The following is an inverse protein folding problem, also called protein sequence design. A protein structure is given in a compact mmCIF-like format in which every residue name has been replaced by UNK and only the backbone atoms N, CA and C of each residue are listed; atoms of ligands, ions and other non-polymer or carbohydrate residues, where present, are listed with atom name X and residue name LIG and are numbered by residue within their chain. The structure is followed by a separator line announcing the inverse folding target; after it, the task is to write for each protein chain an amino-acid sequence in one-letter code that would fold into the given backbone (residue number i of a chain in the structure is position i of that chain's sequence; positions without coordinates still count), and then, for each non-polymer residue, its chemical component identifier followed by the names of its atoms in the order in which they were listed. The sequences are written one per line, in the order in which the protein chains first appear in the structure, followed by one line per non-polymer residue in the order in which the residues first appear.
data_IF_618674529481
#
_entry.id   IF_618674529481
#
_cell.length_a   1.000
_cell.length_b   1.000
_cell.length_c   1.000
_cell.angle_alpha   90.00
_cell.angle_beta   90.00
_cell.angle_gamma   90.00
#
_symmetry.space_group_name_H-M   'P 1'
#
loop_
_entity.id
_entity.type
_entity.pdbx_description
1 polymer ?
#
# COMPACT_ATOMS: atom_id res chain seq x y z
N UNK A 1 -10.32 0.01 -11.40
CA UNK A 1 -10.10 0.60 -10.36
C UNK A 1 -8.82 0.00 -10.33
N UNK A 2 -7.67 0.83 -9.68
CA UNK A 2 -6.44 0.96 -9.54
C UNK A 2 -5.89 -0.61 -8.63
N UNK A 3 -6.42 -1.04 -7.61
CA UNK A 3 -6.26 -1.78 -6.80
C UNK A 3 -6.32 -3.16 -7.87
N UNK A 4 -7.18 -3.06 -8.13
CA UNK A 4 -7.68 -4.85 -9.00
C UNK A 4 -6.92 -4.66 -10.07
N UNK A 5 -6.33 -4.07 -11.33
CA UNK A 5 -5.59 -4.01 -12.00
C UNK A 5 -4.18 -4.26 -11.86
N UNK A 6 -4.02 -3.74 -10.21
CA UNK A 6 -2.48 -3.95 -9.74
C UNK A 6 -1.98 -5.37 -9.34
N UNK A 7 -3.47 -6.19 -8.52
CA UNK A 7 -3.83 -7.61 -8.26
C UNK A 7 -3.56 -8.57 -9.61
N UNK A 8 -4.16 -8.32 -10.88
CA UNK A 8 -4.46 -8.89 -11.98
C UNK A 8 -2.88 -8.99 -12.39
N UNK A 9 -1.94 -7.59 -12.45
CA UNK A 9 -0.99 -7.30 -12.74
C UNK A 9 0.05 -8.77 -11.84
N UNK A 10 -0.01 -9.01 -10.16
CA UNK A 10 0.96 -9.52 -9.85
C UNK A 10 0.44 -11.24 -10.32
N UNK A 11 -1.22 -11.50 -10.57
CA UNK A 11 -1.59 -12.80 -11.23
C UNK A 11 -1.24 -13.16 -12.14
N UNK A 12 -0.79 -12.57 -13.53
CA UNK A 12 -0.86 -12.89 -15.04
C UNK A 12 0.65 -12.25 -15.36
N UNK A 13 0.80 -11.41 -14.83
CA UNK A 13 2.65 -10.84 -15.17
C UNK A 13 3.98 -11.18 -14.20
N UNK A 14 3.29 -11.43 -12.97
CA UNK A 14 4.18 -11.62 -11.76
C UNK A 14 4.21 -13.13 -11.81
N UNK A 15 3.01 -13.94 -11.74
CA UNK A 15 2.88 -15.48 -11.34
C UNK A 15 2.80 -15.54 -10.13
N UNK A 16 2.63 -14.72 -9.42
CA UNK A 16 2.66 -14.77 -7.93
C UNK A 16 1.22 -15.87 -7.42
N UNK A 17 1.68 -16.35 -6.08
CA UNK A 17 0.37 -17.03 -5.90
C UNK A 17 -0.79 -16.90 -5.56
N UNK A 18 -1.95 -17.20 -5.13
CA UNK A 18 -3.65 -17.02 -5.06
C UNK A 18 -3.03 -16.22 -3.85
N UNK A 19 -2.18 -17.04 -2.48
CA UNK A 19 -2.33 -16.43 -1.37
C UNK A 19 -1.21 -14.98 -1.05
N UNK A 20 -0.16 -14.89 -1.71
CA UNK A 20 0.38 -13.90 -2.44
C UNK A 20 -0.51 -12.29 -2.67
N UNK A 21 -1.40 -12.95 -3.71
CA UNK A 21 -2.32 -11.54 -4.02
C UNK A 21 -3.21 -11.50 -3.10
N UNK A 22 -3.90 -12.72 -2.21
CA UNK A 22 -4.47 -12.46 -1.19
C UNK A 22 -4.02 -11.68 -0.10
N UNK A 23 -2.45 -11.79 0.12
CA UNK A 23 -2.13 -10.98 1.31
C UNK A 23 -1.96 -9.37 0.81
N UNK A 24 -1.49 -9.27 -0.59
CA UNK A 24 -1.45 -7.63 -0.81
C UNK A 24 -2.89 -6.80 -1.28
N UNK A 25 -4.20 -7.96 -1.12
CA UNK A 25 -5.05 -7.80 -1.51
C UNK A 25 -5.92 -6.50 0.06
N UNK A 26 -5.68 -7.91 1.21
CA UNK A 26 -5.67 -7.74 2.19
C UNK A 26 -4.76 -6.25 2.89
N UNK A 27 -3.76 -5.81 2.33
CA UNK A 27 -3.12 -5.06 3.07
C UNK A 27 -3.70 -3.74 2.44
N UNK A 28 -3.45 -3.60 0.55
CA UNK A 28 -4.37 -2.08 0.65
C UNK A 28 -5.14 -1.88 0.66
N UNK A 29 -6.58 -2.87 1.11
CA UNK A 29 -7.92 -2.64 1.68
C UNK A 29 -7.64 -1.96 3.12
N UNK A 30 -6.92 -2.82 3.97
CA UNK A 30 -6.86 -2.13 5.00
C UNK A 30 -6.20 -0.51 5.05
N UNK A 31 -5.31 -0.18 4.39
CA UNK A 31 -4.89 1.19 3.74
C UNK A 31 -5.86 1.94 3.42
N UNK A 32 -6.57 1.28 2.21
CA UNK A 32 -7.43 2.27 1.92
C UNK A 32 -8.47 2.98 2.74
N UNK A 33 -8.97 1.64 3.88
CA UNK A 33 -9.81 1.99 5.03
C UNK A 33 -9.34 3.47 5.88
N UNK A 34 -8.37 3.10 6.33
CA UNK A 34 -7.50 3.65 6.67
C UNK A 34 -7.39 5.33 6.10
N UNK A 35 -7.48 5.46 5.12
CA UNK A 35 -7.04 7.08 4.69
C UNK A 35 -8.61 7.72 4.05
N UNK A 36 -9.75 6.62 3.85
CA UNK A 36 -10.92 6.83 3.59
C UNK A 36 -11.47 7.55 4.82
N UNK A 37 -11.28 7.17 6.13
CA UNK A 37 -11.42 7.26 7.20
C UNK A 37 -11.13 8.92 7.24
N UNK A 38 -9.93 9.51 6.76
CA UNK A 38 -8.92 10.63 6.90
C UNK A 38 -10.23 11.84 5.80
N UNK A 39 -10.31 11.21 4.78
CA UNK A 39 -11.00 11.72 3.84
C UNK A 39 -11.59 11.39 2.73
N UNK A 40 -12.56 11.09 2.78
CA UNK A 40 -13.59 9.97 1.81
C UNK A 40 -13.21 10.41 0.34
N UNK A 41 -12.75 11.84 -0.12
CA UNK A 41 -12.39 12.00 -1.50
C UNK A 41 -11.26 11.41 -1.84
N UNK A 42 -10.51 11.05 -0.63
CA UNK A 42 -9.05 10.71 -0.85
C UNK A 42 -8.84 9.36 -1.91
N UNK A 43 -8.34 9.40 -2.91
CA UNK A 43 -7.53 8.15 -3.77
C UNK A 43 -6.07 8.03 -3.83
N UNK A 44 -5.90 6.80 -3.90
CA UNK A 44 -4.34 6.19 -3.84
C UNK A 44 -3.39 7.12 -4.56
N UNK A 45 -3.88 7.42 -5.84
CA UNK A 45 -2.82 8.61 -6.56
C UNK A 45 -2.69 9.99 -5.78
N UNK A 46 -3.33 10.14 -4.65
CA UNK A 46 -3.19 11.41 -3.84
C UNK A 46 -2.32 11.81 -3.15
N UNK A 47 -2.53 10.15 -1.96
CA UNK A 47 -1.86 9.98 -1.21
C UNK A 47 -0.20 10.36 -0.78
N UNK A 48 0.28 11.09 0.52
CA UNK A 48 1.79 11.35 0.49
C UNK A 48 2.24 10.76 1.65
N UNK A 49 3.33 10.44 1.95
CA UNK A 49 4.35 10.20 2.52
C UNK A 49 3.70 10.22 4.20
N UNK A 50 3.04 11.52 4.14
CA UNK A 50 2.22 11.70 5.52
C UNK A 50 1.35 10.63 6.05
N UNK A 51 0.54 10.96 5.26
CA UNK A 51 -0.76 9.68 5.31
C UNK A 51 0.00 8.52 5.48
N UNK A 52 0.88 7.69 5.04
CA UNK A 52 1.32 6.63 4.79
C UNK A 52 2.23 6.55 6.68
N UNK A 53 2.97 7.73 6.99
CA UNK A 53 3.32 7.82 8.40
C UNK A 53 2.49 7.72 9.18
N UNK A 54 1.38 7.96 9.16
CA UNK A 54 0.38 8.17 9.99
C UNK A 54 -0.67 6.66 10.34
N UNK A 55 -0.67 5.96 8.85
CA UNK A 55 -0.97 4.36 8.89
C UNK A 55 0.17 3.61 9.59
N UNK A 56 1.36 4.16 9.55
CA UNK A 56 2.44 3.33 10.26
C UNK A 56 2.06 3.43 11.68
N UNK A 57 1.79 4.60 12.31
CA UNK A 57 1.82 4.99 13.66
C UNK A 57 0.38 4.32 13.95
N UNK A 58 -0.73 4.39 12.98
CA UNK A 58 -2.00 3.81 13.99
C UNK A 58 -1.89 2.29 13.87
N UNK A 59 -1.03 1.60 12.94
CA UNK A 59 -0.72 -0.23 13.25
C UNK A 59 -0.18 -0.40 14.33
N UNK A 60 1.09 0.69 14.35
CA UNK A 60 1.53 0.28 16.12
C UNK A 60 1.00 0.34 17.28
N UNK A 61 -0.08 1.54 17.09
CA UNK A 61 -1.30 2.01 18.41
C UNK A 61 -2.10 0.61 18.22
N UNK A 62 -2.03 -0.04 17.37
CA UNK A 62 -3.09 -1.61 17.13
C UNK A 62 -2.11 -2.67 17.64
N UNK A 63 -0.98 -2.70 18.11
CA UNK A 63 0.16 -3.20 18.18
C UNK A 63 0.21 -4.32 17.80
N UNK A 64 0.43 -4.15 16.28
CA UNK A 64 1.01 -4.53 15.61
C UNK A 64 2.74 -4.75 15.62
N UNK A 65 3.52 -5.96 14.69
CA UNK A 65 5.22 -5.91 15.45
C UNK A 65 5.46 -5.06 14.36
N UNK A 66 7.06 -4.49 14.13
CA UNK A 66 7.36 -4.33 13.32
C UNK A 66 7.68 -4.88 12.34
N UNK A 67 8.11 -6.28 12.35
CA UNK A 67 7.66 -6.95 11.08
C UNK A 67 6.54 -6.88 10.37
N UNK A 68 5.46 -7.28 11.04
CA UNK A 68 4.08 -7.06 10.21
C UNK A 68 3.86 -5.15 9.54
N UNK A 69 4.27 -4.37 10.57
CA UNK A 69 3.99 -3.27 9.74
C UNK A 69 5.00 -3.11 8.46
N UNK A 70 6.45 -3.59 8.46
CA UNK A 70 7.27 -3.77 7.28
C UNK A 70 7.19 -4.46 6.00
N UNK A 71 5.96 -5.69 6.36
CA UNK A 71 5.33 -6.35 5.66
C UNK A 71 4.38 -5.73 4.91
N UNK A 72 3.31 -4.68 5.20
CA UNK A 72 2.77 -4.47 4.69
C UNK A 72 3.32 -2.37 4.17
N UNK A 73 4.23 -2.41 4.52
CA UNK A 73 4.88 -1.36 4.08
C UNK A 73 5.64 -1.86 2.51
N UNK A 74 5.99 -3.20 2.69
CA UNK A 74 6.05 -3.51 1.29
C UNK A 74 4.94 -4.16 0.45
N UNK A 75 4.20 -4.30 0.33
CA UNK A 75 3.03 -4.62 -0.15
C UNK A 75 2.66 -2.98 -0.99
N UNK A 76 2.41 -1.77 0.15
CA UNK A 76 2.61 -0.30 -0.39
C UNK A 76 3.47 -0.45 -1.49
N UNK A 77 4.86 -0.48 -1.67
CA UNK A 77 5.89 -0.22 -2.24
C UNK A 77 6.04 -0.82 -3.48
N UNK A 78 5.58 -2.44 -3.51
CA UNK A 78 5.25 -2.65 -5.03
C UNK A 78 3.74 -2.04 -5.46
N UNK A 79 2.69 -2.00 -4.90
CA UNK A 79 1.75 -1.11 -5.45
C UNK A 79 2.21 0.04 -6.14
N UNK A 80 2.66 1.21 -5.73
CA UNK A 80 2.96 2.40 -6.08
C UNK A 80 4.36 2.61 -7.01
N UNK A 81 5.01 1.52 -7.24
CA UNK A 81 5.94 1.32 -8.22
C UNK A 81 5.38 1.19 -9.26
N UNK A 82 4.37 -0.03 -9.23
CA UNK A 82 3.56 -0.50 -10.26
C UNK A 82 2.37 1.48 -10.88
N UNK A 83 1.86 1.83 -9.80
CA UNK A 83 1.09 3.19 -10.62
C UNK A 83 2.21 3.77 -10.69
N UNK A 84 3.37 4.12 -10.25
CA UNK A 84 4.68 4.89 -11.50
C UNK A 84 4.90 4.69 -12.41
N UNK A 85 5.09 3.01 -12.80
CA UNK A 85 5.45 2.79 -14.25
C UNK A 85 4.04 3.18 -14.90
N UNK A 86 2.57 3.13 -14.64
CA UNK A 86 1.71 2.71 -15.49
C UNK A 86 1.50 4.85 -15.43
N UNK A 87 2.17 5.39 -15.33
CA UNK A 87 1.71 6.69 -15.23
C UNK A 87 1.06 7.36 -14.40
N UNK A 88 0.45 6.77 -13.46
CA UNK A 88 -0.70 7.28 -12.60
C UNK A 88 -0.52 7.97 -11.45
N UNK A 89 0.72 7.96 -11.01
CA UNK A 89 1.64 8.78 -10.19
C UNK A 89 3.09 8.99 -11.04
N UNK A 90 3.26 10.27 -10.25
CA UNK A 90 4.36 10.43 -10.95
C UNK A 90 5.97 11.00 -9.83
N UNK A 91 5.67 10.61 -8.28
CA UNK A 91 6.22 10.41 -7.45
C UNK A 91 5.99 9.48 -6.52
N UNK A 92 6.63 8.65 -6.07
CA UNK A 92 6.50 7.48 -5.27
C UNK A 92 6.40 8.08 -4.33
N UNK A 93 5.21 7.99 -2.98
CA UNK A 93 5.51 8.45 -1.67
C UNK A 93 5.90 7.39 -0.86
N UNK A 94 6.49 6.49 -1.06
CA UNK A 94 7.42 5.72 -0.76
C UNK A 94 8.66 5.72 0.31
N UNK A 95 9.47 6.95 -1.07
CA UNK A 95 10.45 6.95 -1.40
C UNK A 95 11.32 7.87 0.25
N UNK A 96 10.00 8.51 0.60
CA UNK A 96 10.78 9.10 1.91
C UNK A 96 9.93 8.84 3.55
N UNK A 97 9.81 7.58 3.38
CA UNK A 97 9.13 6.25 4.29
C UNK A 97 10.10 5.47 4.63
N UNK A 98 10.35 5.65 5.96
CA UNK A 98 11.54 4.52 6.49
C UNK A 98 10.99 2.93 7.09
N UNK A 99 11.45 2.30 6.67
CA UNK A 99 10.79 1.03 7.57
C UNK A 99 11.13 0.86 9.03
N UNK A 100 10.30 0.11 9.91
CA UNK A 100 10.39 -0.02 11.51
C UNK A 100 11.68 -1.08 11.38
N UNK A 101 12.77 -0.58 12.55
CA UNK A 101 13.73 -2.05 13.01
C UNK A 101 13.25 -2.57 13.40
#
# INVERSE_FOLDING_TARGET
MLKDSFLKYLQFEKNYSDKTIVSYGIDLEKFEEYFKKLDENLDFPAVDADIIRGWVLSLMEDGYTATSVNRKLSSLRSFYHYLLRQGVVSVDPLLKVTGLK
#
